data_IF_707217767016
#
_entry.id   IF_707217767016
#
_cell.length_a   1.000
_cell.length_b   1.000
_cell.length_c   1.000
_cell.angle_alpha   90.00
_cell.angle_beta   90.00
_cell.angle_gamma   90.00
#
_symmetry.space_group_name_H-M   'P 1'
#
loop_
_entity.id
_entity.type
_entity.pdbx_description
1 polymer ?
#
# COMPACT_ATOMS: atom_id res chain seq x y z
N UNK A 1 19.02 15.27 20.84
CA UNK A 1 17.60 15.36 20.56
C UNK A 1 17.02 14.87 18.99
N UNK A 2 16.55 13.61 18.43
CA UNK A 2 16.11 13.50 17.10
C UNK A 2 15.01 14.68 17.32
N UNK A 3 14.90 15.04 15.85
CA UNK A 3 13.43 15.88 15.62
C UNK A 3 12.65 15.14 15.12
N UNK A 4 11.01 15.58 15.38
CA UNK A 4 10.22 14.85 15.36
C UNK A 4 10.17 14.47 13.78
N UNK A 5 10.99 15.17 12.67
CA UNK A 5 10.66 15.35 11.22
C UNK A 5 12.19 13.58 10.89
N UNK A 6 12.70 13.73 11.54
CA UNK A 6 14.04 12.73 10.97
C UNK A 6 13.17 11.43 11.51
N UNK A 7 12.03 10.89 12.49
CA UNK A 7 11.50 9.85 13.13
C UNK A 7 10.17 9.32 11.86
N UNK A 8 9.38 10.79 11.66
CA UNK A 8 8.55 10.82 10.04
C UNK A 8 9.27 10.78 9.18
N UNK A 9 10.73 11.27 8.67
CA UNK A 9 11.03 10.50 6.99
C UNK A 9 11.26 9.30 7.51
N UNK A 10 12.18 8.67 8.63
CA UNK A 10 12.50 6.86 8.58
C UNK A 10 11.10 6.27 8.69
N UNK A 11 10.37 6.75 9.02
CA UNK A 11 8.68 6.13 8.84
C UNK A 11 8.51 5.94 7.86
N UNK A 12 8.45 6.96 6.62
CA UNK A 12 7.48 7.49 5.62
C UNK A 12 8.54 6.43 4.37
N UNK A 13 9.85 6.16 4.80
CA UNK A 13 10.68 5.83 3.81
C UNK A 13 10.24 3.58 3.97
N UNK A 14 10.48 4.22 5.26
CA UNK A 14 10.59 2.23 5.40
C UNK A 14 9.11 1.81 4.82
N UNK A 15 7.92 2.66 5.20
CA UNK A 15 6.63 2.32 4.66
C UNK A 15 6.35 2.41 2.85
N UNK A 16 7.83 3.32 2.73
CA UNK A 16 7.43 3.28 1.03
C UNK A 16 8.46 1.78 0.47
N UNK A 17 9.35 1.72 1.39
CA UNK A 17 9.94 0.47 0.83
C UNK A 17 9.15 -0.65 1.25
N UNK A 18 8.57 -0.40 1.60
CA UNK A 18 7.71 -1.54 2.39
C UNK A 18 6.55 -1.90 0.97
N UNK A 19 6.12 -0.74 0.75
CA UNK A 19 5.26 -0.98 -0.31
C UNK A 19 5.83 -1.02 -1.87
N UNK A 20 6.93 -1.05 -2.09
CA UNK A 20 7.59 -1.57 -3.08
C UNK A 20 7.80 -3.35 -3.13
N UNK A 21 7.92 -3.42 -2.25
CA UNK A 21 7.99 -4.70 -1.99
C UNK A 21 6.15 -5.77 -2.32
N UNK A 22 5.82 -4.84 -1.54
CA UNK A 22 3.86 -5.42 -1.65
C UNK A 22 3.91 -5.06 -3.08
N UNK A 23 4.13 -4.49 -4.03
CA UNK A 23 3.45 -4.34 -5.27
C UNK A 23 4.50 -5.35 -6.02
N UNK A 24 5.28 -5.45 -6.07
CA UNK A 24 5.72 -6.76 -6.80
C UNK A 24 5.56 -7.57 -6.71
N UNK A 25 5.51 -8.21 -4.98
CA UNK A 25 4.40 -9.46 -4.57
C UNK A 25 2.92 -9.61 -5.19
N UNK A 26 2.31 -8.20 -5.40
CA UNK A 26 1.53 -8.22 -6.09
C UNK A 26 1.15 -8.50 -7.66
N UNK A 27 2.12 -7.78 -8.00
CA UNK A 27 2.42 -8.44 -9.30
C UNK A 27 2.86 -10.05 -9.34
N UNK A 28 3.57 -10.72 -8.33
CA UNK A 28 3.36 -12.01 -8.54
C UNK A 28 2.34 -12.85 -8.28
N UNK A 29 1.32 -12.21 -8.01
CA UNK A 29 0.05 -12.56 -7.42
C UNK A 29 -0.67 -12.67 -9.28
N UNK A 30 -0.61 -11.94 -10.08
CA UNK A 30 -1.14 -11.72 -10.76
C UNK A 30 -0.56 -13.02 -11.84
N UNK A 31 0.96 -12.81 -11.84
CA UNK A 31 1.38 -14.55 -12.62
C UNK A 31 1.35 -15.54 -12.11
N UNK A 32 1.02 -15.76 -11.06
CA UNK A 32 0.24 -17.17 -10.75
C UNK A 32 -0.66 -17.62 -10.64
N UNK A 33 -1.60 -16.34 -10.76
CA UNK A 33 -3.50 -16.85 -11.62
C UNK A 33 -3.19 -16.95 -13.15
N UNK A 34 -2.33 -16.53 -13.90
CA UNK A 34 -1.92 -16.85 -15.65
C UNK A 34 -1.72 -18.60 -15.66
N UNK A 35 -0.42 -18.74 -14.64
CA UNK A 35 -0.15 -20.28 -14.38
C UNK A 35 -0.74 -21.13 -13.77
N UNK A 36 -1.74 -20.73 -13.81
CA UNK A 36 -2.90 -21.52 -13.04
C UNK A 36 -2.07 -22.27 -12.03
N UNK A 37 -2.29 -21.42 -10.56
CA UNK A 37 -0.77 -21.96 -9.43
C UNK A 37 -2.13 -20.11 -8.07
N UNK A 38 -3.44 -20.97 -8.46
CA UNK A 38 -4.55 -20.60 -7.64
C UNK A 38 -4.28 -19.96 -6.21
N UNK A 39 -3.99 -21.68 -5.62
CA UNK A 39 -4.00 -21.41 -4.10
C UNK A 39 -2.43 -20.34 -3.77
N UNK A 40 -0.97 -20.73 -4.39
CA UNK A 40 -0.11 -20.06 -4.28
C UNK A 40 -0.41 -18.41 -4.39
N UNK A 41 -1.26 -18.27 -5.59
CA UNK A 41 -2.10 -16.63 -5.49
C UNK A 41 -2.71 -16.17 -4.26
N UNK A 42 -3.16 -17.00 -4.20
CA UNK A 42 -4.25 -16.53 -3.08
C UNK A 42 -3.63 -16.69 -1.46
N UNK A 43 -2.64 -17.70 -1.42
CA UNK A 43 -1.87 -17.34 -0.30
C UNK A 43 -0.78 -16.12 -0.44
N UNK A 44 -0.13 -15.54 -1.43
CA UNK A 44 0.32 -15.16 -1.42
C UNK A 44 -0.08 -13.35 -1.10
N UNK A 45 -1.54 -12.98 -2.12
CA UNK A 45 -2.12 -12.05 -1.81
C UNK A 45 -2.82 -11.62 -0.34
N UNK A 46 -2.55 -12.94 0.27
CA UNK A 46 -3.33 -12.84 2.05
C UNK A 46 -1.75 -12.52 2.40
N UNK A 47 -0.49 -13.52 2.20
CA UNK A 47 0.40 -12.45 3.26
C UNK A 47 1.01 -11.04 2.64
N UNK A 48 0.93 -10.64 1.68
CA UNK A 48 0.59 -8.94 1.01
C UNK A 48 -0.12 -7.95 1.53
N UNK A 49 -1.58 -8.32 1.78
CA UNK A 49 -2.45 -7.24 2.34
C UNK A 49 -2.37 -8.01 3.81
N UNK A 50 -2.21 -8.33 4.49
CA UNK A 50 -2.08 -8.65 5.74
C UNK A 50 -1.08 -7.65 6.67
N UNK A 51 -0.14 -7.38 5.95
CA UNK A 51 0.61 -5.97 6.62
C UNK A 51 0.10 -4.88 6.34
N UNK A 52 -0.81 -4.69 5.64
CA UNK A 52 -1.75 -3.36 5.87
C UNK A 52 -2.59 -3.21 7.45
N UNK A 53 -2.84 -4.29 8.44
CA UNK A 53 -3.61 -4.14 9.18
C UNK A 53 -3.26 -3.27 9.93
N UNK A 54 -1.91 -2.90 10.42
CA UNK A 54 -1.30 -2.12 10.90
C UNK A 54 -0.60 -0.82 10.56
N UNK A 55 -1.48 -0.87 9.70
CA UNK A 55 -1.47 0.99 8.70
C UNK A 55 -3.21 1.63 8.64
N UNK A 56 -3.98 0.82 9.36
CA UNK A 56 -5.37 1.63 9.32
C UNK A 56 -5.32 2.71 10.14
N UNK A 57 -6.81 3.17 9.73
CA UNK A 57 -7.14 4.59 11.24
C UNK A 57 -6.90 4.39 12.29
N UNK A 58 -6.20 3.89 13.00
CA UNK A 58 -5.87 3.76 14.17
C UNK A 58 -3.84 3.92 14.62
N UNK A 59 -3.45 3.90 13.45
CA UNK A 59 -2.21 4.73 13.14
C UNK A 59 -1.74 6.13 13.53
N UNK A 60 -1.57 6.35 14.22
CA UNK A 60 -1.59 8.11 14.46
C UNK A 60 -0.05 8.47 13.92
N UNK A 61 0.62 7.60 13.20
CA UNK A 61 1.95 8.43 12.66
C UNK A 61 1.62 8.61 11.33
N UNK A 62 0.36 7.62 10.60
CA UNK A 62 -0.47 7.98 9.61
C UNK A 62 -1.04 8.96 9.14
N UNK A 63 -1.85 9.17 10.51
CA UNK A 63 -2.66 10.82 10.41
C UNK A 63 -1.62 11.61 10.72
N UNK A 64 -0.49 11.52 11.29
CA UNK A 64 0.33 13.20 11.27
C UNK A 64 0.87 13.50 10.14
N UNK A 65 1.42 12.04 9.46
CA UNK A 65 1.62 12.17 8.31
C UNK A 65 1.01 12.51 6.89
N UNK A 66 -0.53 11.94 6.77
CA UNK A 66 -1.09 12.42 5.84
C UNK A 66 -2.35 12.83 5.99
N UNK A 67 -3.02 12.80 7.29
CA UNK A 67 -3.77 13.67 7.90
C UNK A 67 -3.95 15.50 7.67
N UNK A 68 -2.81 16.24 7.37
CA UNK A 68 -3.07 17.46 7.26
C UNK A 68 -3.37 17.79 6.11
N UNK A 69 -3.31 16.92 4.73
CA UNK A 69 -3.59 17.23 3.63
C UNK A 69 -4.96 16.62 3.45
N UNK A 70 -6.36 17.47 2.99
CA UNK A 70 -7.41 17.12 2.61
C UNK A 70 -7.67 15.71 1.53
N UNK A 71 -6.77 15.87 0.57
CA UNK A 71 -6.85 14.92 -0.82
C UNK A 71 -6.02 13.71 -0.37
N UNK A 72 -4.54 13.92 0.66
CA UNK A 72 -4.11 12.98 1.34
C UNK A 72 -4.86 12.10 2.03
N UNK A 73 -5.73 12.47 2.61
CA UNK A 73 -6.83 11.98 3.26
C UNK A 73 -7.79 11.49 2.64
N UNK A 74 -8.30 11.76 2.30
CA UNK A 74 -9.64 10.30 0.65
C UNK A 74 -8.60 10.12 0.06
N UNK A 75 -7.90 9.70 -0.74
CA UNK A 75 -6.97 9.29 -1.05
C UNK A 75 -6.16 7.74 0.09
N UNK A 76 -5.60 8.27 1.33
CA UNK A 76 -5.72 7.27 2.25
C UNK A 76 -7.11 6.47 2.56
N UNK A 77 -8.26 6.92 2.64
CA UNK A 77 -9.37 6.60 3.18
C UNK A 77 -9.79 5.48 1.70
N UNK A 78 -9.44 6.16 0.57
CA UNK A 78 -9.79 5.38 -0.85
C UNK A 78 -9.14 4.24 -0.63
N UNK A 79 -7.93 3.81 -0.85
CA UNK A 79 -6.85 2.90 -0.47
C UNK A 79 -7.20 2.06 0.45
N UNK A 80 -7.38 2.21 1.62
CA UNK A 80 -7.61 1.51 2.91
C UNK A 80 -8.89 0.72 2.45
N UNK A 81 -10.14 1.55 1.69
CA UNK A 81 -11.51 0.20 0.92
C UNK A 81 -10.72 -0.59 -0.56
N UNK A 82 -9.92 -0.34 -1.17
CA UNK A 82 -9.46 -1.37 -1.83
C UNK A 82 -8.60 -1.96 -1.16
N UNK A 83 -7.78 -2.06 -0.14
CA UNK A 83 -7.09 -2.89 0.48
C UNK A 83 -8.16 -4.00 1.10
N UNK A 84 -9.55 -3.13 1.61
CA UNK A 84 -10.19 -4.00 2.22
C UNK A 84 -11.19 -5.33 1.42
N UNK A 85 -11.46 -4.42 -0.17
CA UNK A 85 -11.77 -5.21 -1.44
C UNK A 85 -11.16 -6.04 -1.58
N UNK A 86 -9.80 -5.97 -1.98
CA UNK A 86 -9.06 -7.04 -2.00
C UNK A 86 -8.99 -8.59 -1.10
N UNK A 87 -8.90 -7.93 0.12
CA UNK A 87 -8.85 -9.14 1.24
C UNK A 87 -10.30 -9.84 1.08
N UNK A 88 -10.63 -9.48 0.32
CA UNK A 88 -12.19 -10.18 0.32
C UNK A 88 -12.51 -10.24 -1.02
N UNK A 89 -11.46 -11.11 -1.99
CA UNK A 89 -12.03 -11.48 -3.23
C UNK A 89 -12.02 -13.08 -2.85
N UNK A 90 -12.96 -13.80 -3.18
CA UNK A 90 -13.23 -15.27 -3.10
C UNK A 90 -12.01 -15.51 -3.66
N UNK A 91 -11.71 -16.91 -2.95
CA UNK A 91 -10.64 -17.59 -3.14
C UNK A 91 -11.70 -18.74 -4.30
N UNK A 92 -13.14 -19.12 -4.56
CA UNK A 92 -13.51 -19.99 -5.35
C UNK A 92 -13.63 -18.72 -6.82
N UNK A 93 -13.00 -17.76 -6.76
CA UNK A 93 -13.80 -17.51 -8.22
C UNK A 93 -12.57 -17.81 -9.26
N UNK A 94 -13.03 -17.23 -10.61
CA UNK A 94 -12.33 -17.91 -11.96
C UNK A 94 -11.04 -17.18 -11.60
N UNK A 95 -9.67 -17.73 -12.19
CA UNK A 95 -8.91 -16.97 -12.03
C UNK A 95 -8.92 -15.76 -13.00
N UNK A 96 -9.61 -15.54 -14.31
CA UNK A 96 -9.57 -14.53 -14.90
C UNK A 96 -10.15 -13.49 -14.19
N UNK A 97 -11.30 -13.49 -13.42
CA UNK A 97 -11.87 -12.68 -12.57
C UNK A 97 -11.02 -12.11 -11.98
N UNK A 98 -9.95 -12.99 -11.10
CA UNK A 98 -8.85 -12.66 -10.21
C UNK A 98 -8.10 -11.52 -11.11
N UNK A 99 -7.57 -11.94 -12.02
CA UNK A 99 -6.54 -11.01 -12.65
C UNK A 99 -7.52 -9.76 -13.19
N UNK A 100 -8.61 -9.82 -13.70
CA UNK A 100 -9.13 -8.83 -13.54
C UNK A 100 -9.75 -7.37 -12.59
N UNK A 101 -10.01 -8.05 -11.59
CA UNK A 101 -9.50 -7.05 -10.10
C UNK A 101 -8.11 -6.62 -9.68
N UNK A 102 -7.58 -7.77 -9.75
CA UNK A 102 -5.68 -7.36 -9.78
C UNK A 102 -5.31 -6.54 -10.96
N UNK A 103 -5.32 -6.52 -11.88
CA UNK A 103 -4.95 -5.42 -12.99
C UNK A 103 -5.75 -4.10 -13.13
N UNK A 104 -7.01 -4.21 -12.30
CA UNK A 104 -7.84 -3.03 -12.79
C UNK A 104 -8.15 -2.12 -12.08
N UNK A 105 -7.91 -2.78 -10.48
CA UNK A 105 -8.24 -2.09 -9.16
C UNK A 105 -7.16 -2.61 -8.28
N UNK A 106 -6.63 -3.54 -8.23
CA UNK A 106 -5.96 -3.55 -6.76
C UNK A 106 -4.46 -3.15 -6.90
N UNK A 107 -3.49 -3.23 -8.26
CA UNK A 107 -2.50 -3.13 -8.35
C UNK A 107 -2.11 -1.40 -8.63
N UNK A 108 -3.34 -0.85 -9.89
CA UNK A 108 -3.55 0.73 -9.94
C UNK A 108 -3.67 1.30 -8.25
N UNK A 109 -4.45 0.72 -7.35
CA UNK A 109 -4.82 1.05 -6.46
C UNK A 109 -3.50 1.80 -5.10
N UNK A 110 -2.97 0.80 -4.95
CA UNK A 110 -1.47 0.70 -4.75
C UNK A 110 -0.35 1.49 -5.17
N UNK A 111 -0.22 1.16 -6.78
CA UNK A 111 0.57 2.47 -7.29
C UNK A 111 0.53 3.92 -6.99
N UNK A 112 -1.02 4.35 -7.11
CA UNK A 112 -1.42 5.48 -6.76
C UNK A 112 -1.15 5.81 -5.30
N UNK A 113 -1.25 5.14 -4.25
CA UNK A 113 -0.78 5.22 -2.97
C UNK A 113 0.00 5.49 -2.74
N UNK A 114 1.57 4.62 -3.53
CA UNK A 114 2.82 5.23 -3.02
C UNK A 114 3.17 6.02 -3.93
N UNK A 115 3.02 6.87 -5.06
CA UNK A 115 3.16 8.21 -5.53
C UNK A 115 2.76 8.79 -4.87
N UNK A 116 1.61 9.04 -3.52
CA UNK A 116 1.16 9.92 -2.97
C UNK A 116 2.33 10.19 -1.50
N UNK A 117 2.80 8.67 -1.25
CA UNK A 117 3.72 8.62 -0.21
C UNK A 117 5.09 8.85 -0.14
N UNK A 118 5.30 8.55 -1.68
CA UNK A 118 6.80 9.31 -2.45
C UNK A 118 7.07 10.92 -2.36
N UNK A 119 5.67 11.34 -2.50
CA UNK A 119 5.42 13.05 -2.51
C UNK A 119 5.49 13.26 -0.98
N UNK A 120 4.85 12.57 -0.43
CA UNK A 120 5.19 13.06 1.39
C UNK A 120 6.53 12.87 1.80
N UNK A 121 7.28 11.97 1.51
CA UNK A 121 8.64 11.56 1.88
C UNK A 121 9.24 12.78 1.25
N UNK A 122 8.87 13.20 0.13
CA UNK A 122 9.73 14.42 -0.82
C UNK A 122 9.56 15.45 0.42
N UNK A 123 8.52 16.03 0.73
CA UNK A 123 7.81 17.00 1.68
C UNK A 123 9.05 17.15 2.81
N UNK A 124 8.83 15.74 3.49
CA UNK A 124 9.50 15.75 4.89
C UNK A 124 10.86 15.69 4.61
N UNK A 125 11.33 15.66 3.38
CA UNK A 125 12.92 15.64 3.01
C UNK A 125 13.47 17.03 2.99
N UNK A 126 11.99 17.99 2.27
CA UNK A 126 12.93 19.68 1.57
C UNK A 126 12.22 20.34 3.21
N UNK A 127 11.73 19.67 4.01
CA UNK A 127 11.95 20.56 5.53
C UNK A 127 13.26 20.50 6.59
N UNK A 128 13.81 19.62 6.04
CA UNK A 128 14.94 19.07 6.67
C UNK A 128 15.72 20.65 6.51
N UNK A 129 16.24 21.11 7.87
CA UNK A 129 17.28 21.86 7.51
C UNK A 129 18.74 21.25 7.72
N UNK A 130 19.70 21.87 6.34
CA UNK A 130 20.77 21.59 5.63
C UNK A 130 21.67 21.47 7.38
N UNK A 131 22.16 20.24 7.61
CA UNK A 131 22.98 20.06 9.04
C UNK A 131 24.30 20.41 8.80
#
# INVERSE_FOLDING_TARGET
>A
MESLTAKQYRFIRRYYDWMETVIEGLQTVIQFYRDQHEEQGDRLLSDMLAGFERFGEDNLTMHVVFGQQEDRVREWNQFQQEVYAAQNIPANSDPMNKIAQMTKTVLPAFQRWQMIVQSALDDVQSQKPDA
#
